data_IF_567582438480
#
_entry.id   IF_567582438480
#
_cell.length_a   1.000
_cell.length_b   1.000
_cell.length_c   1.000
_cell.angle_alpha   90.00
_cell.angle_beta   90.00
_cell.angle_gamma   90.00
#
_symmetry.space_group_name_H-M   'P 1'
#
loop_
_entity.id
_entity.type
_entity.pdbx_description
1 polymer ?
#
# COMPACT_ATOMS: atom_id res chain seq x y z
N UNK A 1 6.97 12.79 12.64
CA UNK A 1 8.27 11.78 13.06
C UNK A 1 9.25 12.95 12.39
N UNK A 2 9.51 13.34 11.21
CA UNK A 2 10.79 14.43 10.35
C UNK A 2 10.94 15.38 11.22
N UNK A 3 10.09 16.36 11.47
CA UNK A 3 9.99 17.64 11.90
C UNK A 3 10.37 17.69 13.43
N UNK A 4 10.17 16.42 14.92
CA UNK A 4 11.25 16.23 15.58
C UNK A 4 12.65 15.71 14.91
N UNK A 5 12.98 14.75 13.91
CA UNK A 5 14.07 14.12 13.85
C UNK A 5 14.96 15.45 13.46
N UNK A 6 14.22 16.78 12.73
CA UNK A 6 14.99 17.61 12.04
C UNK A 6 15.75 18.59 13.53
N UNK A 7 15.17 18.80 14.43
CA UNK A 7 15.45 19.28 16.06
C UNK A 7 16.81 18.88 16.85
N UNK A 8 16.53 17.21 16.32
CA UNK A 8 18.32 16.43 17.05
C UNK A 8 19.57 16.60 16.60
N UNK A 9 20.64 16.81 16.86
CA UNK A 9 21.89 17.03 16.20
C UNK A 9 22.66 15.65 15.53
N UNK A 10 22.48 16.26 14.30
CA UNK A 10 23.35 15.47 13.67
C UNK A 10 24.98 15.20 14.06
N UNK A 11 25.58 13.85 13.94
CA UNK A 11 27.03 14.26 13.89
C UNK A 11 27.98 13.28 13.50
N UNK A 12 28.45 13.58 12.94
CA UNK A 12 29.85 12.28 11.68
C UNK A 12 30.44 11.38 13.01
N UNK A 13 29.80 10.06 12.47
CA UNK A 13 30.83 8.68 13.07
C UNK A 13 30.35 7.89 12.13
N UNK A 14 30.93 6.64 12.51
CA UNK A 14 30.95 5.32 12.20
C UNK A 14 30.00 4.53 13.06
N UNK A 15 28.57 4.15 12.19
CA UNK A 15 27.70 3.46 12.92
C UNK A 15 27.94 2.04 12.13
N UNK A 16 26.83 1.44 13.39
CA UNK A 16 27.15 -0.08 12.94
C UNK A 16 25.09 -0.61 12.68
N UNK A 17 25.47 -1.45 11.67
CA UNK A 17 23.66 -1.74 11.41
C UNK A 17 24.07 -3.71 10.74
N UNK A 18 23.85 -4.65 12.02
CA UNK A 18 23.71 -6.26 11.65
C UNK A 18 22.61 -6.52 11.19
N UNK A 19 22.72 -7.38 10.31
CA UNK A 19 21.16 -8.39 9.87
C UNK A 19 21.58 -9.89 9.64
N UNK A 20 20.97 -10.49 10.40
CA UNK A 20 20.98 -12.17 10.38
C UNK A 20 20.65 -12.73 8.99
N UNK A 21 21.07 -12.12 7.56
CA UNK A 21 21.08 -12.95 6.82
C UNK A 21 22.47 -12.26 6.06
N UNK A 22 22.93 -13.65 5.14
CA UNK A 22 24.12 -13.66 3.27
C UNK A 22 23.09 -12.17 3.11
N UNK A 23 23.58 -10.51 3.05
CA UNK A 23 23.44 -9.75 1.98
C UNK A 23 24.53 -9.19 1.06
N UNK A 24 25.90 -9.75 1.52
CA UNK A 24 27.18 -8.90 1.06
C UNK A 24 27.02 -8.90 -0.34
N UNK A 25 26.21 -9.98 -0.93
CA UNK A 25 26.27 -10.39 -2.60
C UNK A 25 25.51 -9.24 -3.24
N UNK A 26 24.42 -8.91 -2.35
CA UNK A 26 24.11 -7.43 -2.95
C UNK A 26 24.82 -6.17 -3.21
N UNK A 27 25.69 -6.35 -2.40
CA UNK A 27 26.81 -5.30 -2.40
C UNK A 27 28.24 -5.01 -3.01
N UNK A 28 28.08 -5.39 -3.93
CA UNK A 28 29.57 -5.57 -4.92
C UNK A 28 30.63 -4.18 -4.27
N UNK A 29 31.63 -4.19 -4.54
CA UNK A 29 32.57 -3.09 -4.11
C UNK A 29 32.40 -1.92 -5.07
N UNK A 30 32.58 -0.72 -4.63
CA UNK A 30 31.65 0.18 -6.02
C UNK A 30 30.17 0.75 -6.04
N UNK A 31 29.55 -0.38 -5.58
CA UNK A 31 27.98 -0.30 -5.91
C UNK A 31 27.92 0.96 -5.29
N UNK A 32 26.85 1.85 -5.73
CA UNK A 32 25.87 3.52 -4.96
C UNK A 32 24.63 3.00 -5.12
N UNK A 33 24.17 2.96 -4.43
CA UNK A 33 23.28 2.60 -3.28
C UNK A 33 22.09 3.31 -2.81
N UNK A 34 20.65 3.39 -2.67
CA UNK A 34 19.67 4.20 -1.80
C UNK A 34 19.44 3.53 -0.72
N UNK A 35 19.95 3.85 0.60
CA UNK A 35 18.52 3.01 1.66
C UNK A 35 17.74 3.69 1.87
N UNK A 36 16.30 2.89 1.92
CA UNK A 36 15.41 3.11 1.74
C UNK A 36 14.78 3.36 3.21
N UNK A 37 15.18 3.07 3.74
CA UNK A 37 14.29 2.02 5.11
C UNK A 37 15.12 3.25 6.52
N UNK A 38 14.23 3.56 7.37
CA UNK A 38 14.76 4.01 8.78
C UNK A 38 15.33 2.65 9.42
N UNK A 39 16.42 2.88 10.04
CA UNK A 39 17.14 1.50 10.66
C UNK A 39 17.91 2.18 11.81
N UNK A 40 17.22 1.35 13.00
CA UNK A 40 17.52 1.45 13.97
C UNK A 40 19.86 1.02 13.99
N UNK A 41 20.68 1.59 14.66
CA UNK A 41 21.76 1.52 14.25
C UNK A 41 22.73 1.88 15.80
N UNK A 42 23.73 1.03 15.84
CA UNK A 42 24.29 1.44 17.40
C UNK A 42 25.93 1.90 17.08
N UNK A 43 26.21 2.79 17.87
CA UNK A 43 27.98 3.26 17.56
C UNK A 43 28.64 2.11 18.56
N UNK A 44 28.13 1.17 19.28
CA UNK A 44 28.78 0.22 20.23
C UNK A 44 28.68 -1.14 19.57
N UNK A 45 29.98 -1.66 19.26
CA UNK A 45 29.69 -2.68 18.44
C UNK A 45 29.42 -3.85 19.73
N UNK A 46 29.66 -3.85 20.93
CA UNK A 46 29.04 -4.75 21.99
C UNK A 46 27.77 -5.11 21.89
N UNK A 47 26.26 -4.19 21.28
CA UNK A 47 25.29 -4.25 21.32
C UNK A 47 24.99 -5.15 20.20
N UNK A 48 26.24 -5.37 19.44
CA UNK A 48 25.62 -6.29 18.11
C UNK A 48 25.93 -7.93 18.38
N UNK A 49 26.91 -7.86 19.94
CA UNK A 49 27.37 -9.43 19.99
C UNK A 49 26.28 -10.07 20.93
N UNK A 50 25.24 -9.24 21.49
CA UNK A 50 23.85 -9.82 22.07
C UNK A 50 23.40 -11.12 20.80
N UNK A 51 23.32 -11.99 21.02
CA UNK A 51 22.67 -13.02 20.42
C UNK A 51 20.78 -12.84 19.93
N UNK A 52 20.18 -11.84 20.66
CA UNK A 52 19.19 -11.88 20.27
C UNK A 52 18.92 -10.67 18.95
N UNK A 53 20.33 -9.79 18.74
CA UNK A 53 20.03 -8.89 17.39
C UNK A 53 20.86 -9.21 16.36
N UNK A 54 22.00 -9.67 16.78
CA UNK A 54 23.30 -9.90 15.71
C UNK A 54 23.47 -11.60 16.01
N UNK A 55 24.60 -11.41 17.42
CA UNK A 55 25.43 -12.90 17.71
C UNK A 55 25.99 -12.94 17.17
N UNK A 56 26.66 -14.05 17.59
CA UNK A 56 28.05 -14.22 17.19
C UNK A 56 28.41 -15.54 16.33
N UNK A 57 27.37 -16.03 15.85
CA UNK A 57 27.72 -17.63 14.87
C UNK A 57 26.10 -17.20 13.48
N UNK A 58 26.38 -18.43 12.96
CA UNK A 58 25.70 -18.14 11.77
C UNK A 58 25.86 -16.99 10.80
N UNK A 59 24.91 -17.23 9.44
CA UNK A 59 25.05 -15.85 8.51
C UNK A 59 24.59 -14.81 8.75
N UNK A 60 25.79 -13.73 8.37
CA UNK A 60 24.73 -12.77 8.84
C UNK A 60 25.88 -11.59 8.21
N UNK A 61 25.37 -10.38 7.86
CA UNK A 61 26.06 -9.28 7.15
C UNK A 61 25.52 -8.07 8.42
N UNK A 62 27.50 -7.45 9.08
CA UNK A 62 27.27 -6.30 9.47
C UNK A 62 28.12 -4.67 8.21
N UNK A 63 26.63 -4.06 8.24
CA UNK A 63 27.10 -2.59 7.53
C UNK A 63 27.69 -1.80 8.89
N UNK A 64 28.96 -1.86 8.46
CA UNK A 64 30.08 -0.60 8.63
C UNK A 64 29.59 0.73 8.22
N UNK A 65 29.11 1.76 9.01
CA UNK A 65 28.67 3.07 8.19
C UNK A 65 29.04 4.29 8.71
N UNK A 66 30.28 4.81 7.92
CA UNK A 66 30.91 6.06 7.66
C UNK A 66 29.43 6.77 7.47
N UNK A 67 28.78 7.40 8.73
CA UNK A 67 27.68 8.72 8.55
C UNK A 67 27.74 9.90 8.70
N UNK A 68 26.88 10.74 8.12
CA UNK A 68 27.00 12.45 8.66
C UNK A 68 26.21 12.82 9.12
N UNK A 69 24.49 11.93 8.88
CA UNK A 69 23.62 12.78 9.04
C UNK A 69 22.52 12.20 9.70
N UNK A 70 22.99 11.10 10.80
CA UNK A 70 22.27 9.79 11.66
C UNK A 70 21.93 10.91 12.63
N UNK A 71 21.12 10.69 13.03
CA UNK A 71 20.51 11.10 14.22
C UNK A 71 20.41 10.41 15.29
N UNK A 72 20.87 10.79 16.73
CA UNK A 72 21.39 10.36 17.93
C UNK A 72 19.99 10.41 18.52
N UNK A 73 18.89 9.06 18.96
CA UNK A 73 17.85 9.25 19.62
C UNK A 73 17.93 8.40 21.15
N UNK A 74 19.45 8.63 21.88
CA UNK A 74 19.75 8.03 22.88
C UNK A 74 19.06 8.52 24.07
N UNK A 75 18.36 9.74 24.20
CA UNK A 75 18.02 10.76 25.36
C UNK A 75 16.36 10.11 25.20
N UNK A 76 15.58 9.77 24.34
CA UNK A 76 14.38 9.29 23.60
C UNK A 76 14.35 7.66 23.78
N UNK A 77 15.37 6.92 23.87
CA UNK A 77 15.68 5.40 23.47
C UNK A 77 14.62 4.83 24.62
N UNK A 78 13.71 3.67 24.61
CA UNK A 78 12.87 3.15 25.73
C UNK A 78 14.20 2.48 26.71
N UNK A 79 15.34 1.81 25.27
CA UNK A 79 16.62 0.89 26.39
C UNK A 79 17.54 2.07 27.01
N UNK A 80 17.53 2.32 28.49
CA UNK A 80 18.37 3.26 29.03
C UNK A 80 19.89 3.01 29.05
N UNK A 81 20.58 2.27 28.26
CA UNK A 81 21.82 1.83 28.31
C UNK A 81 22.41 1.70 26.71
N UNK A 82 21.64 2.33 25.66
CA UNK A 82 22.09 1.27 23.93
C UNK A 82 22.40 3.17 23.55
N UNK A 83 23.39 3.26 22.96
CA UNK A 83 23.50 4.09 21.99
C UNK A 83 22.60 4.14 20.57
N UNK A 84 21.02 4.46 20.82
CA UNK A 84 20.19 4.18 19.91
C UNK A 84 20.11 5.55 18.66
N UNK A 85 21.26 5.26 17.48
CA UNK A 85 21.08 6.30 16.42
C UNK A 85 20.18 5.78 15.55
N UNK A 86 19.10 6.71 14.97
CA UNK A 86 18.52 6.16 13.64
C UNK A 86 19.54 6.81 12.45
N UNK A 87 18.99 6.38 11.16
CA UNK A 87 19.60 6.39 10.02
C UNK A 87 18.29 6.69 9.08
N UNK A 88 18.39 7.57 8.67
CA UNK A 88 17.08 8.38 7.95
C UNK A 88 17.16 7.20 6.41
N UNK A 89 15.70 7.62 5.85
CA UNK A 89 15.61 6.91 4.57
C UNK A 89 16.06 7.69 3.56
N UNK A 90 16.15 7.28 1.96
CA UNK A 90 16.74 8.17 1.13
C UNK A 90 18.04 8.36 1.19
N UNK A 91 18.84 7.75 1.90
CA UNK A 91 20.67 8.15 2.17
C UNK A 91 21.21 7.45 0.73
N UNK A 92 21.94 8.08 0.49
CA UNK A 92 22.50 7.13 -0.64
C UNK A 92 24.23 7.23 -0.34
N UNK A 93 24.51 5.67 -0.39
CA UNK A 93 25.75 5.04 0.61
C UNK A 93 26.42 4.44 -0.74
N UNK A 94 27.60 4.43 -1.02
CA UNK A 94 28.77 4.02 -1.49
C UNK A 94 29.56 2.39 -0.90
N UNK A 95 29.60 1.59 -1.47
CA UNK A 95 30.11 0.26 -0.61
C UNK A 95 31.49 0.44 -1.30
N UNK A 96 32.30 0.61 0.10
CA UNK A 96 33.83 0.85 -0.02
C UNK A 96 34.89 -0.49 -0.24
N UNK A 97 34.20 -1.21 0.63
CA UNK A 97 34.50 -3.05 0.99
C UNK A 97 33.88 -3.79 1.45
N UNK A 98 34.18 -4.97 0.63
CA UNK A 98 33.39 -6.38 1.72
C UNK A 98 34.53 -6.79 2.09
N UNK A 99 34.22 -7.34 3.40
CA UNK A 99 35.35 -8.57 4.27
C UNK A 99 34.67 -9.54 4.51
N UNK A 100 35.07 -10.88 4.64
CA UNK A 100 34.46 -11.77 4.96
C UNK A 100 35.63 -12.81 6.23
N UNK A 101 35.74 -12.28 7.40
CA UNK A 101 36.27 -12.46 8.09
C UNK A 101 36.20 -14.11 9.14
N UNK A 102 35.06 -14.47 8.22
CA UNK A 102 34.71 -15.82 8.53
C UNK A 102 33.99 -16.49 9.64
N UNK A 103 33.08 -17.39 10.01
CA UNK A 103 32.45 -18.00 10.97
C UNK A 103 30.99 -17.42 10.76
N UNK A 104 30.48 -17.77 9.07
CA UNK A 104 29.37 -16.59 9.08
C UNK A 104 29.15 -15.39 8.57
N UNK A 105 30.16 -14.60 9.19
CA UNK A 105 30.25 -12.59 9.06
C UNK A 105 30.45 -12.53 7.79
N UNK A 106 30.28 -11.32 7.34
CA UNK A 106 29.96 -10.33 6.30
C UNK A 106 30.21 -9.24 6.82
N UNK A 107 31.12 -8.20 6.14
CA UNK A 107 31.28 -7.09 6.77
C UNK A 107 31.46 -5.83 5.52
N UNK A 108 30.33 -5.12 5.36
CA UNK A 108 29.95 -4.52 4.17
C UNK A 108 30.53 -3.18 4.66
N UNK A 109 31.49 -2.40 4.15
CA UNK A 109 31.93 -0.95 4.70
C UNK A 109 30.97 0.46 3.64
N UNK A 110 30.45 0.77 4.37
CA UNK A 110 29.57 2.02 3.56
C UNK A 110 30.26 3.36 3.78
N UNK A 111 30.20 4.47 3.23
CA UNK A 111 30.13 5.59 3.18
C UNK A 111 29.19 5.99 2.15
N UNK A 112 28.84 7.03 3.38
CA UNK A 112 27.44 8.28 3.13
C UNK A 112 27.82 9.62 2.25
N UNK A 113 26.84 9.12 1.06
CA UNK A 113 27.45 10.17 0.02
C UNK A 113 26.62 11.96 0.56
N UNK A 114 26.83 12.78 0.25
CA UNK A 114 26.43 14.04 0.44
C UNK A 114 24.61 13.92 -0.53
N UNK A 115 23.82 14.23 0.23
CA UNK A 115 22.37 13.50 -0.36
C UNK A 115 22.02 14.85 -1.30
N UNK A 116 21.65 15.12 -2.41
CA UNK A 116 21.04 15.91 -3.49
C UNK A 116 19.71 16.82 -3.00
N UNK A 117 18.79 16.31 -2.02
CA UNK A 117 17.95 16.66 -0.80
C UNK A 117 17.92 16.71 0.14
N UNK A 118 18.05 17.08 1.26
CA UNK A 118 17.33 17.36 2.56
C UNK A 118 16.24 17.30 2.87
N UNK A 119 16.12 15.58 3.34
CA UNK A 119 14.78 15.59 4.12
C UNK A 119 14.27 16.05 4.82
N UNK A 120 15.66 16.86 5.72
CA UNK A 120 14.73 17.57 7.19
C UNK A 120 14.65 19.08 7.11
N UNK A 121 15.10 19.56 5.81
CA UNK A 121 15.11 20.87 4.82
C UNK A 121 13.63 21.29 4.22
N UNK A 122 13.23 22.11 4.65
CA UNK A 122 12.05 22.45 3.34
C UNK A 122 12.53 23.08 2.00
N UNK A 123 12.45 22.14 0.62
CA UNK A 123 12.60 22.63 -0.33
C UNK A 123 11.82 23.83 -0.88
N UNK A 124 12.86 24.59 -0.66
CA UNK A 124 13.04 25.82 -1.45
C UNK A 124 12.56 25.89 -2.80
N UNK A 125 11.15 25.85 -3.18
CA UNK A 125 10.37 26.16 -4.79
C UNK A 125 10.62 27.44 -4.91
N UNK A 126 11.63 27.94 -5.83
CA UNK A 126 11.61 29.41 -7.12
C UNK A 126 10.39 29.93 -6.96
N UNK A 127 9.19 30.60 -6.82
CA UNK A 127 8.41 31.06 -7.75
C UNK A 127 8.30 31.08 -8.93
N UNK A 128 7.44 30.80 -9.38
CA UNK A 128 7.63 30.30 -11.22
C UNK A 128 6.59 31.03 -11.29
N UNK A 129 6.88 32.74 -11.49
CA UNK A 129 5.93 33.53 -12.57
C UNK A 129 5.56 33.00 -13.94
N UNK A 130 4.13 32.51 -13.86
CA UNK A 130 3.63 32.00 -15.21
C UNK A 130 3.23 33.17 -16.01
N UNK A 131 4.30 33.62 -17.29
CA UNK A 131 4.10 34.24 -18.49
C UNK A 131 3.57 32.60 -19.15
N UNK A 132 2.22 33.22 -19.35
CA UNK A 132 1.20 32.98 -20.60
C UNK A 132 1.43 33.58 -21.85
N UNK A 133 2.29 32.56 -22.39
CA UNK A 133 2.34 32.35 -24.17
C UNK A 133 1.93 31.50 -24.89
N UNK A 134 1.22 31.03 -25.23
CA UNK A 134 0.62 29.96 -25.88
C UNK A 134 1.03 30.64 -27.00
N UNK A 135 1.72 29.82 -28.08
CA UNK A 135 1.67 29.57 -29.31
C UNK A 135 2.05 28.45 -30.03
N UNK A 136 0.87 27.99 -30.47
CA UNK A 136 1.31 26.85 -31.47
C UNK A 136 1.54 26.32 -32.52
N UNK A 137 2.83 25.94 -32.90
CA UNK A 137 3.38 24.81 -34.04
C UNK A 137 3.90 23.78 -33.56
N UNK A 138 3.28 22.75 -34.46
CA UNK A 138 3.15 21.35 -34.20
C UNK A 138 5.05 21.02 -34.93
N UNK A 139 5.78 20.07 -34.37
CA UNK A 139 6.60 18.66 -34.60
C UNK A 139 6.38 17.73 -34.21
N UNK A 140 6.36 16.96 -35.50
CA UNK A 140 6.63 15.39 -35.22
C UNK A 140 8.19 15.63 -35.50
N UNK A 141 9.08 14.35 -34.85
CA UNK A 141 9.21 13.00 -35.71
C UNK A 141 9.11 11.46 -34.86
N UNK A 142 9.84 10.91 -35.13
CA UNK A 142 9.23 9.48 -34.84
C UNK A 142 11.21 8.64 -34.42
N UNK A 143 10.92 7.42 -33.61
CA UNK A 143 11.67 6.80 -33.83
C UNK A 143 11.82 5.59 -32.34
N UNK A 144 11.68 4.41 -33.00
CA UNK A 144 11.44 2.90 -32.23
C UNK A 144 12.87 2.97 -31.06
N UNK A 145 12.61 2.40 -30.20
CA UNK A 145 14.03 1.52 -29.16
C UNK A 145 13.59 1.35 -27.45
N UNK A 146 13.62 0.41 -27.30
CA UNK A 146 13.95 -0.10 -26.05
C UNK A 146 12.89 0.38 -24.92
N UNK A 147 11.68 -0.42 -24.50
CA UNK A 147 11.26 0.13 -23.44
C UNK A 147 11.47 -1.44 -22.82
N UNK A 148 12.66 -1.81 -22.33
CA UNK A 148 12.54 -2.74 -21.30
C UNK A 148 13.25 -2.43 -19.74
N UNK A 149 12.86 -2.74 -18.18
CA UNK A 149 13.52 -2.32 -17.47
C UNK A 149 13.30 -1.43 -16.50
N UNK A 150 12.56 -1.17 -15.39
CA UNK A 150 12.68 -1.73 -14.45
C UNK A 150 11.54 -1.12 -13.07
N UNK A 151 10.54 -2.27 -12.70
CA UNK A 151 9.49 -1.77 -12.32
C UNK A 151 10.02 -2.48 -10.80
N UNK A 152 10.92 -1.95 -10.17
CA UNK A 152 11.70 -2.07 -8.88
C UNK A 152 10.17 -1.53 -7.75
N UNK A 153 9.44 -2.38 -7.11
CA UNK A 153 8.57 -1.79 -6.54
C UNK A 153 8.93 -2.08 -5.20
N UNK A 154 9.68 -0.96 -4.53
CA UNK A 154 9.94 -1.01 -3.13
C UNK A 154 8.73 -1.20 -2.05
N UNK A 155 8.46 -2.14 -1.82
CA UNK A 155 7.39 -1.95 -0.67
C UNK A 155 7.78 -1.86 0.43
N UNK A 156 7.46 -0.54 1.12
CA UNK A 156 7.46 -0.84 2.95
C UNK A 156 6.56 -1.91 3.29
N UNK A 157 7.18 -3.10 3.71
CA UNK A 157 6.66 -3.96 4.60
C UNK A 157 6.28 -3.33 6.20
N UNK A 158 5.54 -2.51 6.09
CA UNK A 158 5.30 -2.35 7.74
C UNK A 158 4.30 -3.46 8.10
N UNK A 159 5.74 -4.61 8.12
CA UNK A 159 4.51 -5.75 8.95
C UNK A 159 4.43 -5.46 10.69
N UNK A 160 3.16 -5.34 10.40
CA UNK A 160 2.06 -5.28 11.57
C UNK A 160 2.76 -6.54 12.02
N UNK A 161 3.53 -6.95 12.86
CA UNK A 161 3.85 -8.06 13.78
C UNK A 161 3.22 -8.09 14.99
N UNK A 162 1.73 -8.83 14.70
CA UNK A 162 0.92 -9.12 15.43
C UNK A 162 2.04 -10.25 16.59
N UNK A 163 2.26 -9.89 17.93
CA UNK A 163 2.91 -10.84 18.55
C UNK A 163 2.03 -12.23 18.75
N UNK A 164 3.15 -13.30 18.61
CA UNK A 164 3.09 -14.71 18.74
C UNK A 164 2.24 -15.13 19.53
N UNK A 165 1.98 -14.20 20.90
CA UNK A 165 1.32 -13.92 21.88
C UNK A 165 -0.47 -13.40 22.05
N UNK A 166 -0.51 -12.53 20.81
CA UNK A 166 -1.68 -11.59 20.55
C UNK A 166 -2.85 -12.56 21.77
N UNK A 167 -3.09 -11.51 22.85
CA UNK A 167 -4.39 -12.45 23.15
C UNK A 167 -5.97 -11.67 22.32
N UNK A 168 -6.14 -12.10 21.79
CA UNK A 168 -7.79 -11.81 21.30
C UNK A 168 -8.60 -11.99 22.40
N UNK A 169 -9.08 -10.93 22.61
CA UNK A 169 -10.38 -10.45 23.75
C UNK A 169 -11.87 -11.20 22.60
N UNK A 170 -12.62 -11.92 22.87
CA UNK A 170 -13.90 -12.68 22.43
C UNK A 170 -15.10 -11.14 22.86
N UNK A 171 -14.86 -9.96 22.72
CA UNK A 171 -15.66 -9.10 22.81
C UNK A 171 -15.72 -8.43 21.66
N UNK A 172 -16.70 -8.62 20.98
CA UNK A 172 -17.01 -7.34 19.58
C UNK A 172 -17.38 -6.31 20.35
N UNK A 173 -17.21 -4.75 19.32
CA UNK A 173 -17.65 -3.71 20.17
C UNK A 173 -18.72 -3.52 18.51
N UNK A 174 -19.52 -2.52 18.61
CA UNK A 174 -20.26 -2.19 17.27
C UNK A 174 -19.58 -1.06 17.29
N UNK A 175 -19.06 -0.34 15.91
CA UNK A 175 -18.50 1.15 15.62
C UNK A 175 -19.36 1.16 14.53
N UNK A 176 -20.61 1.08 13.69
CA UNK A 176 -21.29 1.46 12.97
C UNK A 176 -22.36 0.53 13.08
N UNK A 177 -23.62 1.11 12.75
CA UNK A 177 -25.12 0.98 12.55
C UNK A 177 -25.83 0.03 13.71
N UNK A 178 -25.12 1.07 15.12
CA UNK A 178 -25.81 0.46 16.73
C UNK A 178 -27.04 0.36 16.86
N UNK A 179 -27.76 1.45 15.95
CA UNK A 179 -29.79 1.17 16.08
C UNK A 179 -30.25 0.36 15.48
N UNK A 180 -29.61 -0.70 14.63
CA UNK A 180 -30.39 -1.66 14.03
C UNK A 180 -31.02 -1.39 12.70
N UNK A 181 -31.96 -2.10 12.29
CA UNK A 181 -32.07 -1.94 10.61
C UNK A 181 -33.04 -0.12 10.72
N UNK A 182 -32.14 0.21 9.34
CA UNK A 182 -32.41 1.49 8.92
C UNK A 182 -32.52 2.59 8.64
N UNK A 183 -32.72 3.66 8.23
CA UNK A 183 -32.03 4.77 7.22
C UNK A 183 -31.55 6.00 7.75
N UNK A 184 -31.85 5.91 9.22
CA UNK A 184 -31.12 6.83 10.61
C UNK A 184 -29.68 6.79 10.20
N UNK A 185 -29.16 8.19 10.40
CA UNK A 185 -27.53 8.13 10.50
C UNK A 185 -27.41 7.38 11.43
N UNK A 186 -27.51 6.64 12.43
CA UNK A 186 -27.11 5.42 13.34
C UNK A 186 -27.32 4.30 12.82
N UNK A 187 -28.11 4.05 11.71
CA UNK A 187 -28.69 2.82 11.09
C UNK A 187 -28.34 2.51 10.35
N UNK A 188 -28.26 1.08 9.92
CA UNK A 188 -28.09 0.63 8.93
C UNK A 188 -29.03 -0.18 8.05
N UNK A 189 -29.15 -0.46 6.36
CA UNK A 189 -29.67 -1.75 5.76
C UNK A 189 -28.83 -2.54 4.64
N UNK A 190 -28.61 -3.78 5.30
CA UNK A 190 -27.32 -4.83 4.39
C UNK A 190 -26.42 -3.78 4.31
N UNK A 191 -25.67 -4.03 5.20
CA UNK A 191 -24.45 -3.53 5.26
C UNK A 191 -23.56 -3.86 4.20
N UNK A 192 -22.98 -4.32 3.24
CA UNK A 192 -22.11 -4.88 2.74
C UNK A 192 -20.84 -4.58 2.71
N UNK A 193 -20.22 -3.76 1.74
CA UNK A 193 -18.35 -3.42 1.45
C UNK A 193 -18.34 -2.44 3.00
N UNK A 194 -17.02 -1.99 3.49
CA UNK A 194 -16.73 -1.36 4.31
C UNK A 194 -15.08 -0.90 3.78
N UNK A 195 -14.87 0.21 4.27
CA UNK A 195 -13.15 0.25 4.52
C UNK A 195 -13.04 1.34 5.45
N UNK A 196 -11.74 1.07 6.21
CA UNK A 196 -10.99 1.35 7.46
C UNK A 196 -9.74 2.51 6.81
N UNK A 197 -9.74 4.33 7.21
CA UNK A 197 -8.96 5.12 6.77
C UNK A 197 -7.79 4.46 8.14
N UNK A 198 -6.62 5.69 7.99
CA UNK A 198 -5.53 5.79 8.77
C UNK A 198 -5.98 6.77 10.10
N UNK A 199 -7.09 7.15 10.06
CA UNK A 199 -7.48 8.67 10.93
C UNK A 199 -8.84 7.53 11.68
N UNK A 200 -8.44 6.35 11.39
CA UNK A 200 -9.73 5.40 12.09
C UNK A 200 -11.22 5.95 11.90
N UNK A 201 -11.63 6.14 10.21
CA UNK A 201 -13.06 6.43 10.00
C UNK A 201 -13.30 5.33 9.04
N UNK A 202 -14.42 4.78 9.78
CA UNK A 202 -14.88 3.49 8.76
C UNK A 202 -16.08 4.10 7.91
N UNK A 203 -15.87 4.04 6.45
CA UNK A 203 -17.06 4.22 5.49
C UNK A 203 -17.78 2.90 5.22
N UNK A 204 -18.76 2.68 4.90
CA UNK A 204 -19.54 1.38 4.84
C UNK A 204 -20.39 1.84 3.63
N UNK A 205 -20.65 0.91 2.79
CA UNK A 205 -21.81 0.33 1.51
C UNK A 205 -23.13 0.35 2.28
N UNK A 206 -23.78 0.78 2.14
CA UNK A 206 -25.17 0.71 3.10
C UNK A 206 -26.21 0.40 2.12
N UNK A 207 -26.07 -0.59 1.79
CA UNK A 207 -26.60 -1.03 0.67
C UNK A 207 -27.88 -0.98 -0.03
N UNK A 208 -28.97 -1.58 1.00
CA UNK A 208 -30.14 -1.03 1.30
C UNK A 208 -31.05 0.54 1.45
N UNK A 209 -29.65 0.97 1.78
CA UNK A 209 -30.15 2.70 1.82
C UNK A 209 -29.88 3.42 1.03
N UNK A 210 -28.79 2.95 -0.34
CA UNK A 210 -28.26 3.82 -1.40
C UNK A 210 -27.53 4.71 -1.49
N UNK A 211 -26.61 4.27 0.19
CA UNK A 211 -25.61 5.65 0.16
C UNK A 211 -24.15 4.66 0.84
N UNK A 212 -23.25 5.81 0.69
CA UNK A 212 -22.14 5.55 1.56
C UNK A 212 -22.31 6.36 2.87
N UNK A 213 -22.09 5.83 4.20
CA UNK A 213 -22.25 6.51 5.09
C UNK A 213 -20.55 6.16 5.81
N UNK A 214 -19.92 7.29 6.79
CA UNK A 214 -19.28 7.36 7.75
C UNK A 214 -19.17 7.20 9.20
N UNK A 215 -18.42 6.68 9.95
CA UNK A 215 -18.06 7.09 11.24
C UNK A 215 -16.70 7.16 11.58
N UNK A 216 -16.77 8.10 12.76
CA UNK A 216 -15.29 7.97 13.52
C UNK A 216 -15.25 6.90 14.56
N UNK A 217 -14.47 6.13 14.29
CA UNK A 217 -14.13 4.96 15.51
C UNK A 217 -14.61 5.59 17.10
N UNK A 218 -14.96 4.46 17.59
CA UNK A 218 -15.80 4.90 18.92
C UNK A 218 -17.14 6.00 18.92
N UNK A 219 -17.37 6.38 17.69
CA UNK A 219 -19.13 7.27 17.37
C UNK A 219 -19.85 6.27 16.65
N UNK A 220 -20.57 5.51 17.35
CA UNK A 220 -21.79 5.13 16.96
C UNK A 220 -22.91 5.50 16.47
N UNK A 221 -22.84 7.22 16.91
CA UNK A 221 -24.37 7.82 16.81
C UNK A 221 -24.02 8.64 15.67
N UNK A 222 -23.06 9.13 15.62
CA UNK A 222 -23.12 10.18 14.40
C UNK A 222 -22.62 10.33 13.37
N UNK A 223 -23.42 9.36 12.38
CA UNK A 223 -22.47 8.69 11.12
C UNK A 223 -22.86 10.05 9.97
N UNK A 224 -22.00 10.33 9.12
CA UNK A 224 -22.26 11.15 7.98
C UNK A 224 -22.57 10.47 7.02
N UNK A 225 -23.33 10.71 5.86
CA UNK A 225 -23.94 10.38 4.60
C UNK A 225 -22.67 11.11 3.78
N UNK A 226 -21.36 10.71 3.10
CA UNK A 226 -20.66 11.13 2.46
C UNK A 226 -20.77 11.15 0.88
N UNK A 227 -21.87 9.90 0.32
CA UNK A 227 -21.99 9.81 -0.77
C UNK A 227 -23.50 9.17 -1.33
N UNK A 228 -24.45 9.53 -1.84
CA UNK A 228 -25.79 9.38 -1.82
C UNK A 228 -26.98 9.34 -1.31
N UNK A 229 -27.50 8.70 -0.97
CA UNK A 229 -28.71 8.61 0.22
C UNK A 229 -29.75 10.27 -0.31
N UNK A 230 -29.91 10.12 -1.70
CA UNK A 230 -30.94 11.27 -1.80
C UNK A 230 -31.82 10.82 -3.00
N UNK A 231 -32.62 9.50 -2.50
CA UNK A 231 -33.51 8.82 -3.23
C UNK A 231 -32.78 8.02 -4.72
N UNK A 232 -32.64 6.25 -4.29
CA UNK A 232 -32.39 5.84 -5.74
C UNK A 232 -32.26 6.37 -6.69
N UNK A 233 -31.00 6.05 -7.75
CA UNK A 233 -31.30 6.51 -9.00
C UNK A 233 -29.62 6.21 -10.10
N UNK A 234 -29.89 6.74 -11.04
CA UNK A 234 -28.22 6.75 -11.39
C UNK A 234 -27.92 7.97 -12.04
N UNK A 235 -28.26 9.05 -11.32
CA UNK A 235 -27.97 10.34 -11.48
C UNK A 235 -26.71 10.48 -10.81
N UNK A 236 -25.25 11.69 -11.12
CA UNK A 236 -24.19 11.83 -10.87
C UNK A 236 -24.29 11.80 -8.99
N UNK A 237 -25.28 12.74 -8.40
CA UNK A 237 -25.70 12.44 -6.87
C UNK A 237 -26.30 11.59 -6.34
N UNK A 238 -26.84 10.70 -7.21
CA UNK A 238 -27.19 9.23 -6.59
C UNK A 238 -26.60 8.16 -6.90
N UNK A 239 -26.59 7.23 -5.61
CA UNK A 239 -26.40 5.83 -5.75
C UNK A 239 -27.34 4.55 -6.14
N UNK A 240 -27.18 3.48 -6.35
CA UNK A 240 -28.11 2.16 -6.32
C UNK A 240 -27.23 0.99 -6.11
N UNK A 241 -27.63 0.44 -4.89
CA UNK A 241 -27.21 -0.96 -3.91
C UNK A 241 -25.50 -0.89 -4.29
N UNK A 242 -24.59 0.05 -3.26
CA UNK A 242 -23.55 0.34 -3.77
C UNK A 242 -22.72 -0.90 -2.93
N UNK A 243 -22.12 -1.77 -3.26
CA UNK A 243 -21.78 -3.00 -2.87
C UNK A 243 -20.04 -2.85 -2.17
N UNK A 244 -19.69 -1.87 -2.48
CA UNK A 244 -18.01 -1.43 -2.04
C UNK A 244 -17.64 -0.10 -2.18
N UNK A 245 -16.94 0.10 -1.03
CA UNK A 245 -16.36 1.32 -0.99
C UNK A 245 -14.42 1.21 -0.88
N UNK A 246 -13.59 2.40 -1.39
CA UNK A 246 -12.40 2.25 -0.69
C UNK A 246 -12.63 4.01 -0.48
N UNK A 247 -11.45 4.30 0.02
CA UNK A 247 -10.68 5.55 -0.36
C UNK A 247 -9.50 5.76 -0.54
N UNK A 248 -9.05 6.87 -1.61
CA UNK A 248 -8.36 7.35 -2.18
C UNK A 248 -7.78 8.61 -1.89
N UNK A 249 -6.85 8.11 -0.90
CA UNK A 249 -5.61 8.85 0.17
C UNK A 249 -4.79 10.04 -0.65
N UNK A 250 -5.06 9.69 -2.19
CA UNK A 250 -3.95 11.04 -3.14
C UNK A 250 -4.64 11.99 -3.37
N UNK A 251 -5.60 11.46 -3.87
CA UNK A 251 -7.10 12.52 -4.74
C UNK A 251 -8.09 12.77 -3.44
N UNK A 252 -8.06 12.30 -1.95
CA UNK A 252 -9.01 12.54 -0.89
C UNK A 252 -10.08 12.48 -1.34
N UNK A 253 -10.59 11.34 -2.41
CA UNK A 253 -11.86 10.68 -2.83
C UNK A 253 -12.38 9.23 -2.37
N UNK A 254 -13.75 9.05 -2.53
CA UNK A 254 -13.88 8.05 -2.59
C UNK A 254 -14.14 6.85 -3.80
N UNK A 255 -14.01 5.41 -3.99
CA UNK A 255 -13.98 5.09 -5.19
C UNK A 255 -15.07 4.02 -4.71
N UNK A 256 -16.50 3.99 -5.48
CA UNK A 256 -17.43 3.23 -5.19
C UNK A 256 -18.11 2.07 -6.19
N UNK A 257 -18.12 1.33 -5.97
CA UNK A 257 -19.17 0.32 -6.58
C UNK A 257 -20.57 0.27 -6.51
N UNK A 258 -20.86 0.99 -8.02
CA UNK A 258 -22.14 1.29 -7.70
C UNK A 258 -23.17 0.10 -8.68
N UNK A 259 -23.23 -0.71 -7.88
CA UNK A 259 -23.56 -2.15 -8.35
C UNK A 259 -24.66 -2.41 -9.84
N UNK A 260 -25.73 -1.91 -8.67
CA UNK A 260 -27.37 -1.86 -10.21
C UNK A 260 -27.12 -0.72 -11.11
N UNK A 261 -26.38 0.49 -11.33
CA UNK A 261 -26.09 1.35 -12.12
C UNK A 261 -24.73 0.78 -12.79
N UNK A 262 -24.36 -0.36 -12.72
CA UNK A 262 -23.44 -0.79 -13.40
C UNK A 262 -21.84 0.37 -13.85
N UNK A 263 -21.77 0.49 -12.59
CA UNK A 263 -20.47 1.62 -12.92
C UNK A 263 -20.06 1.78 -11.59
N UNK A 264 -18.70 2.25 -11.85
CA UNK A 264 -17.72 2.30 -10.54
C UNK A 264 -17.68 3.96 -10.88
N UNK A 265 -17.73 4.98 -9.48
CA UNK A 265 -17.75 6.16 -9.59
C UNK A 265 -16.62 7.00 -8.74
N UNK A 266 -16.22 7.55 -8.88
CA UNK A 266 -15.14 8.56 -7.97
C UNK A 266 -16.18 9.55 -7.31
N UNK A 267 -16.27 9.80 -5.90
CA UNK A 267 -16.52 10.85 -5.36
C UNK A 267 -15.91 11.78 -4.36
N UNK A 268 -15.28 13.21 -4.63
CA UNK A 268 -14.74 13.91 -3.81
C UNK A 268 -15.35 14.10 -2.73
N UNK A 269 -13.96 13.99 -1.30
CA UNK A 269 -14.15 14.03 0.33
C UNK A 269 -14.09 15.15 0.38
N UNK A 270 -13.79 16.57 -0.75
CA UNK A 270 -13.91 17.89 -0.50
C UNK A 270 -15.17 18.72 0.04
N UNK A 271 -15.14 19.47 0.89
CA UNK A 271 -16.37 20.50 0.68
C UNK A 271 -17.16 21.33 -0.10
N UNK A 272 -18.62 20.88 -0.87
CA UNK A 272 -19.10 21.27 -1.73
C UNK A 272 -19.20 20.46 -2.57
N UNK A 273 -18.56 19.06 -3.04
CA UNK A 273 -19.11 18.45 -3.79
C UNK A 273 -20.11 16.95 -3.56
N UNK A 274 -21.17 17.62 -4.66
CA UNK A 274 -22.21 16.67 -4.03
C UNK A 274 -22.55 15.71 -5.11
N UNK A 275 -22.06 15.48 -6.07
CA UNK A 275 -21.48 14.58 -7.15
C UNK A 275 -20.77 13.77 -7.14
N UNK A 276 -20.76 12.66 -7.81
CA UNK A 276 -19.72 11.36 -8.51
C UNK A 276 -19.41 11.82 -9.75
N UNK A 277 -17.96 11.39 -10.52
CA UNK A 277 -17.57 11.45 -11.27
C UNK A 277 -17.52 10.07 -12.03
N UNK A 278 -18.25 9.40 -12.86
CA UNK A 278 -18.28 7.67 -13.84
C UNK A 278 -16.49 7.39 -13.91
N UNK A 279 -15.70 6.54 -13.27
CA UNK A 279 -14.20 6.47 -13.77
C UNK A 279 -14.70 5.28 -14.43
N UNK A 280 -15.48 4.32 -14.25
CA UNK A 280 -16.10 2.95 -15.27
C UNK A 280 -17.29 2.70 -15.27
N UNK A 281 -17.78 2.53 -16.90
CA UNK A 281 -19.26 2.13 -16.88
C UNK A 281 -19.22 0.77 -17.28
N UNK A 282 -20.44 0.32 -17.70
CA UNK A 282 -20.91 -1.00 -18.25
C UNK A 282 -19.95 -2.52 -17.34
N UNK A 283 -20.38 -2.24 -16.02
CA UNK A 283 -19.49 -3.21 -15.18
C UNK A 283 -20.19 -3.44 -14.28
N UNK A 284 -20.77 -4.69 -13.59
CA UNK A 284 -21.31 -5.48 -12.59
C UNK A 284 -20.27 -5.40 -11.37
N UNK A 285 -20.04 -3.97 -11.00
CA UNK A 285 -18.79 -4.11 -10.05
C UNK A 285 -19.47 -4.82 -8.92
N UNK A 286 -18.23 -5.87 -8.18
CA UNK A 286 -18.97 -5.90 -6.64
C UNK A 286 -18.02 -5.68 -5.56
N UNK A 287 -16.68 -6.00 -5.58
CA UNK A 287 -15.71 -5.82 -4.70
C UNK A 287 -14.26 -4.93 -5.82
N UNK A 288 -13.95 -4.13 -4.70
CA UNK A 288 -12.52 -3.22 -5.15
C UNK A 288 -11.45 -3.86 -4.55
N UNK A 289 -10.39 -3.30 -5.26
CA UNK A 289 -8.87 -3.13 -4.30
C UNK A 289 -8.06 -2.38 -5.08
N UNK A 290 -7.42 -1.54 -4.70
CA UNK A 290 -6.64 -0.41 -5.06
C UNK A 290 -5.69 -0.23 -4.34
N UNK A 291 -4.30 -1.14 -4.85
CA UNK A 291 -2.48 -1.03 -4.84
C UNK A 291 -1.99 0.27 -4.73
N UNK A 292 -0.72 0.50 -4.25
CA UNK A 292 0.24 1.29 -4.32
C UNK A 292 0.84 1.89 -5.45
N UNK A 293 0.50 1.22 -5.93
CA UNK A 293 1.24 1.48 -7.63
C UNK A 293 -0.54 2.19 -8.07
N UNK A 294 -1.48 2.15 -7.75
CA UNK A 294 -2.92 3.01 -8.15
C UNK A 294 -3.45 1.81 -8.98
N UNK A 295 -3.22 0.52 -9.34
CA UNK A 295 -4.21 -0.08 -9.81
C UNK A 295 -5.61 -0.53 -9.14
N UNK A 296 -6.62 -0.29 -10.13
CA UNK A 296 -7.63 -0.59 -9.31
C UNK A 296 -8.43 -2.06 -10.24
N UNK A 297 -8.61 -3.33 -8.86
CA UNK A 297 -8.83 -3.99 -9.52
C UNK A 297 -10.47 -3.82 -8.85
N UNK A 298 -11.62 -4.54 -10.10
CA UNK A 298 -12.86 -4.77 -9.94
C UNK A 298 -13.11 -5.78 -10.21
N UNK A 299 -14.00 -6.69 -9.52
CA UNK A 299 -14.96 -8.14 -10.20
C UNK A 299 -15.95 -7.76 -10.83
N UNK A 300 -16.00 -8.27 -11.79
CA UNK A 300 -17.33 -7.94 -12.41
C UNK A 300 -18.16 -8.92 -12.39
N UNK A 301 -19.22 -9.58 -11.74
CA UNK A 301 -19.88 -10.33 -10.96
C UNK A 301 -20.96 -11.39 -12.16
N UNK A 302 -21.31 -10.16 -13.16
CA UNK A 302 -21.87 -10.42 -14.33
C UNK A 302 -20.93 -11.19 -15.84
N UNK A 303 -20.32 -10.60 -15.94
CA UNK A 303 -18.90 -11.04 -16.88
C UNK A 303 -18.13 -12.26 -16.41
N UNK A 304 -18.44 -12.35 -14.45
CA UNK A 304 -17.40 -13.65 -14.17
C UNK A 304 -16.09 -13.33 -14.13
N UNK A 305 -15.37 -12.30 -14.02
CA UNK A 305 -13.82 -11.76 -14.24
C UNK A 305 -13.24 -10.71 -13.23
N UNK A 306 -12.20 -10.51 -13.02
CA UNK A 306 -12.20 -9.23 -12.13
C UNK A 306 -10.87 -8.82 -13.51
N UNK A 307 -11.46 -7.09 -13.49
CA UNK A 307 -10.25 -6.55 -14.52
C UNK A 307 -9.69 -5.45 -13.51
N UNK A 308 -8.74 -5.02 -14.40
CA UNK A 308 -7.65 -4.60 -13.61
C UNK A 308 -7.29 -3.13 -14.66
N UNK A 309 -7.61 -1.93 -14.02
CA UNK A 309 -7.50 -0.81 -14.54
C UNK A 309 -6.61 0.08 -13.60
N UNK A 310 -5.40 0.97 -14.68
CA UNK A 310 -4.66 1.98 -14.28
C UNK A 310 -6.01 2.95 -13.75
N UNK A 311 -6.33 3.68 -12.28
CA UNK A 311 -7.12 4.21 -11.92
C UNK A 311 -7.05 5.67 -12.65
N UNK A 312 -8.18 6.29 -13.12
CA UNK A 312 -8.33 7.07 -14.07
C UNK A 312 -8.30 6.80 -15.33
N UNK A 313 -7.55 5.90 -15.72
CA UNK A 313 -7.32 4.75 -17.28
C UNK A 313 -8.55 4.29 -17.56
N UNK A 314 -9.39 4.31 -19.38
CA UNK A 314 -10.32 3.70 -19.51
C UNK A 314 -9.96 2.00 -19.85
N UNK A 315 -8.58 1.82 -19.94
CA UNK A 315 -8.39 0.73 -20.78
C UNK A 315 -8.37 -0.55 -19.35
N UNK A 316 -8.48 -1.56 -19.80
CA UNK A 316 -8.53 -2.70 -18.84
C UNK A 316 -7.53 -4.34 -19.07
N UNK A 317 -7.15 -4.54 -18.04
CA UNK A 317 -6.84 -6.54 -18.47
C UNK A 317 -7.84 -7.14 -17.48
N UNK A 318 -8.09 -8.01 -18.18
CA UNK A 318 -8.31 -9.67 -17.51
C UNK A 318 -8.13 -10.27 -16.81
N UNK A 319 -7.73 -9.90 -15.03
CA UNK A 319 -6.88 -10.62 -14.50
C UNK A 319 -7.15 -11.83 -13.88
N UNK A 320 -8.26 -12.14 -14.02
CA UNK A 320 -9.17 -13.46 -13.45
C UNK A 320 -10.35 -13.94 -14.26
N UNK A 321 -10.49 -15.20 -14.16
CA UNK A 321 -12.00 -15.53 -14.68
C UNK A 321 -11.76 -14.97 -16.61
N UNK A 322 -12.91 -14.41 -17.18
CA UNK A 322 -12.72 -14.18 -18.67
C UNK A 322 -12.96 -15.47 -19.27
N UNK A 323 -13.14 -16.61 -18.77
CA UNK A 323 -12.99 -17.44 -19.88
C UNK A 323 -14.31 -18.30 -19.82
N UNK A 324 -15.46 -17.59 -19.56
CA UNK A 324 -16.69 -18.28 -19.46
C UNK A 324 -17.10 -18.29 -17.91
N UNK A 325 -18.59 -18.29 -17.61
CA UNK A 325 -18.85 -19.02 -16.07
C UNK A 325 -18.29 -20.43 -16.26
N UNK A 326 -17.65 -20.97 -14.95
CA UNK A 326 -17.63 -22.11 -14.64
C UNK A 326 -16.92 -22.53 -13.58
N UNK A 327 -16.00 -23.95 -13.09
CA UNK A 327 -15.66 -23.97 -12.10
C UNK A 327 -14.28 -24.58 -12.34
N UNK A 328 -13.89 -24.17 -13.27
CA UNK A 328 -12.52 -24.37 -13.93
C UNK A 328 -11.58 -23.67 -12.96
N UNK A 329 -10.49 -24.01 -12.96
CA UNK A 329 -9.34 -23.08 -12.54
C UNK A 329 -8.81 -22.23 -13.33
N UNK A 330 -9.50 -21.81 -14.57
CA UNK A 330 -9.70 -20.63 -15.30
C UNK A 330 -11.07 -19.93 -15.21
N UNK A 331 -11.48 -20.14 -14.58
CA UNK A 331 -13.19 -19.50 -14.93
C UNK A 331 -13.30 -19.03 -13.35
N UNK A 332 -14.86 -18.06 -13.29
CA UNK A 332 -15.34 -17.49 -12.19
C UNK A 332 -16.67 -18.10 -12.25
N UNK A 333 -17.38 -18.14 -11.17
CA UNK A 333 -18.47 -17.89 -11.13
C UNK A 333 -19.53 -17.20 -10.36
N UNK A 334 -19.80 -15.68 -10.55
CA UNK A 334 -20.30 -14.67 -9.75
C UNK A 334 -19.24 -14.26 -8.65
N UNK A 335 -17.98 -13.75 -8.98
CA UNK A 335 -16.75 -12.94 -8.29
C UNK A 335 -17.03 -11.92 -7.70
N UNK A 336 -17.18 -12.13 -5.75
CA UNK A 336 -17.47 -10.94 -5.02
C UNK A 336 -16.24 -10.29 -4.71
N UNK A 337 -16.24 -10.21 -3.23
CA UNK A 337 -15.14 -9.38 -2.79
C UNK A 337 -13.67 -10.22 -3.30
N UNK A 338 -12.66 -9.04 -3.50
CA UNK A 338 -11.20 -9.28 -3.88
C UNK A 338 -10.37 -8.95 -2.78
N UNK A 339 -8.96 -9.50 -2.73
CA UNK A 339 -8.19 -9.32 -1.74
C UNK A 339 -6.47 -8.94 -2.54
N UNK A 340 -5.92 -8.04 -2.96
CA UNK A 340 -4.72 -7.84 -3.42
C UNK A 340 -3.58 -8.30 -2.49
N UNK A 341 -2.82 -8.78 -2.65
CA UNK A 341 -1.24 -9.04 -1.76
C UNK A 341 -0.47 -8.40 -2.15
N UNK A 342 0.76 -7.76 -1.50
CA UNK A 342 2.19 -7.15 -1.88
C UNK A 342 2.49 -7.24 -2.83
N UNK A 343 2.49 -8.44 -3.24
CA UNK A 343 2.87 -9.69 -4.20
C UNK A 343 2.44 -9.79 -5.36
N UNK A 344 1.20 -8.63 -5.72
CA UNK A 344 0.10 -8.57 -7.07
C UNK A 344 -0.51 -9.72 -6.60
N UNK A 345 -1.12 -11.03 -6.13
CA UNK A 345 -1.62 -12.07 -6.21
C UNK A 345 -3.28 -11.07 -5.91
N UNK A 346 -3.61 -12.14 -7.02
CA UNK A 346 -5.41 -11.67 -6.39
C UNK A 346 -6.17 -12.81 -5.80
N UNK A 347 -6.97 -12.45 -4.40
CA UNK A 347 -7.58 -13.74 -4.19
C UNK A 347 -9.03 -12.86 -4.15
N UNK A 348 -9.73 -14.04 -4.51
CA UNK A 348 -11.57 -13.94 -5.21
C UNK A 348 -12.34 -15.28 -4.21
N UNK A 349 -13.17 -14.25 -3.45
CA UNK A 349 -14.52 -14.84 -3.43
C UNK A 349 -15.41 -15.63 -4.39
N UNK A 350 -14.98 -17.08 -5.15
CA UNK A 350 -15.69 -17.45 -6.27
C UNK A 350 -17.16 -17.57 -5.83
N UNK A 351 -18.26 -17.08 -5.23
CA UNK A 351 -19.04 -17.45 -4.32
C UNK A 351 -20.04 -18.36 -4.85
N UNK A 352 -20.39 -18.70 -6.08
CA UNK A 352 -21.04 -19.73 -6.45
C UNK A 352 -20.47 -21.08 -6.89
N UNK A 353 -19.38 -20.64 -6.66
CA UNK A 353 -18.43 -22.16 -6.30
C UNK A 353 -18.50 -22.64 -5.25
N UNK A 354 -18.50 -21.46 -4.55
CA UNK A 354 -18.09 -21.95 -2.89
C UNK A 354 -16.46 -22.47 -2.42
N UNK A 355 -15.50 -21.60 -3.20
CA UNK A 355 -14.22 -21.41 -3.08
C UNK A 355 -13.93 -19.88 -3.02
N UNK A 356 -12.42 -19.97 -2.70
CA UNK A 356 -11.20 -19.14 -2.70
C UNK A 356 -10.55 -18.93 -3.60
N UNK A 357 -10.34 -18.20 -4.88
CA UNK A 357 -9.18 -18.66 -5.72
C UNK A 357 -8.27 -17.48 -6.03
N UNK A 358 -7.05 -17.60 -5.93
CA UNK A 358 -5.48 -17.00 -5.66
C UNK A 358 -4.76 -17.43 -7.39
N UNK A 359 -5.14 -15.64 -7.83
CA UNK A 359 -4.67 -15.63 -8.67
C UNK A 359 -3.37 -14.87 -8.56
N UNK A 360 -1.91 -15.22 -9.39
CA UNK A 360 -0.73 -14.26 -9.44
C UNK A 360 -0.08 -14.04 -10.82
N UNK A 361 0.38 -13.43 -10.56
CA UNK A 361 1.03 -12.03 -12.03
C UNK A 361 2.52 -13.79 -12.20
N UNK A 362 2.30 -13.31 -13.54
CA UNK A 362 3.13 -14.37 -14.40
C UNK A 362 4.56 -13.65 -15.07
N UNK A 363 5.68 -14.30 -15.64
CA UNK A 363 6.71 -13.65 -15.81
C UNK A 363 6.89 -12.32 -16.88
N UNK A 364 5.50 -12.66 -17.51
CA UNK A 364 5.18 -11.40 -18.70
C UNK A 364 4.50 -10.16 -18.04
N UNK A 365 3.95 -10.58 -16.57
CA UNK A 365 2.87 -9.23 -16.34
C UNK A 365 1.67 -9.75 -16.68
N UNK A 366 1.09 -11.07 -17.07
CA UNK A 366 -0.07 -10.95 -17.19
C UNK A 366 -0.27 -12.08 -16.07
N UNK A 367 -1.81 -12.66 -15.46
CA UNK A 367 -2.30 -13.51 -14.61
C UNK A 367 -1.60 -14.94 -14.75
N UNK A 368 -0.45 -15.05 -14.20
CA UNK A 368 -0.25 -17.03 -12.96
C UNK A 368 -1.05 -18.19 -13.98
N UNK A 369 -2.49 -18.60 -12.77
CA UNK A 369 -3.07 -20.11 -13.61
C UNK A 369 -2.77 -20.84 -12.79
N UNK A 370 -1.76 -21.35 -11.47
CA UNK A 370 -0.64 -22.43 -11.33
C UNK A 370 -0.61 -22.11 -9.65
N UNK A 371 -1.12 -22.91 -8.74
CA UNK A 371 -0.73 -24.15 -7.52
C UNK A 371 -0.53 -25.41 -8.06
N UNK A 372 1.08 -25.36 -7.76
CA UNK A 372 1.74 -26.93 -7.78
C UNK A 372 1.71 -27.38 -6.39
N UNK A 373 0.67 -28.32 -6.32
CA UNK A 373 0.84 -29.39 -4.99
C UNK A 373 1.87 -29.89 -5.01
N UNK A 374 3.21 -30.32 -5.21
CA UNK A 374 4.05 -31.54 -4.67
C UNK A 374 4.69 -31.69 -3.34
N UNK A 375 3.76 -31.96 -3.04
CA UNK A 375 4.53 -32.62 -1.27
C UNK A 375 3.60 -34.16 -2.62
N UNK A 376 5.49 -34.90 -3.14
CA UNK A 376 5.16 -36.29 -2.63
C UNK A 376 6.22 -36.87 -2.19
N UNK A 377 6.23 -37.31 -1.69
CA UNK A 377 7.08 -38.56 -0.96
C UNK A 377 8.93 -38.63 -1.02
#
# INVERSE_FOLDING_TARGET
MLTALARLPSKRRSIFRGVKKELWLDYPEGKVFIWWGFSSCTSTIGVLENEHFFGKTGERTLFKIKCTTAKNIKKHSFIVNEDEILLLTARQFEVKSCLNPGNGLHIVQLKELKPKFDLLQPVSIPNLTVQSNISSQGISPPISGAMEAQFAATQATSKFDIPDNAEWTQNGVTIAGSHGQGDATNQLFWPHGLFVDDDQTVAVADFGNDRIIQWKKDDTTNGQVIAGGKDQGNGLNQLNRPTDVLIDKETDSLIICDWQNQRVVRWSRRSGTTQGEILIDNIACYGLALNEQRYLYVSDTKKHEVRLYQLGGKNYTVVAGGNGQGDGLNQLKFPAYLFVDRQQNVYISDWNNHRVMKWTIDAQGRCCRRWRSRLRE
#
